data_IF_512746274185
#
_entry.id   IF_512746274185
#
_cell.length_a   1.000
_cell.length_b   1.000
_cell.length_c   1.000
_cell.angle_alpha   90.00
_cell.angle_beta   90.00
_cell.angle_gamma   90.00
#
_symmetry.space_group_name_H-M   'P 1'
#
loop_
_entity.id
_entity.type
_entity.pdbx_description
1 polymer ?
#
# COMPACT_ATOMS: atom_id res chain seq x y z
N UNK A 1 23.03 3.74 -9.54
CA UNK A 1 22.41 4.35 -10.49
C UNK A 1 20.92 4.75 -9.74
N UNK A 2 20.85 4.17 -8.65
CA UNK A 2 19.68 4.29 -8.09
C UNK A 2 19.87 5.55 -6.86
N UNK A 3 20.88 5.89 -6.59
CA UNK A 3 21.65 7.07 -5.81
C UNK A 3 21.26 8.30 -6.35
N UNK A 4 21.73 8.10 -7.64
CA UNK A 4 21.54 9.43 -8.57
C UNK A 4 20.18 9.75 -8.92
N UNK A 5 19.25 8.80 -9.23
CA UNK A 5 17.56 8.83 -9.52
C UNK A 5 17.15 9.14 -8.23
N UNK A 6 17.27 9.14 -6.81
CA UNK A 6 17.25 9.64 -5.91
C UNK A 6 17.32 10.93 -5.40
N UNK A 7 18.79 11.72 -6.06
CA UNK A 7 19.24 12.78 -5.67
C UNK A 7 18.51 13.57 -6.98
N UNK A 8 18.00 13.18 -8.18
CA UNK A 8 17.15 13.49 -8.98
C UNK A 8 15.64 13.59 -8.29
N UNK A 9 15.36 13.03 -7.86
CA UNK A 9 13.64 13.46 -7.65
C UNK A 9 13.49 14.07 -6.27
N UNK A 10 14.65 14.51 -5.30
CA UNK A 10 14.34 15.23 -4.04
C UNK A 10 15.04 16.49 -4.19
N UNK A 11 16.37 16.88 -5.44
CA UNK A 11 16.49 18.14 -5.63
C UNK A 11 17.71 18.17 -4.85
N UNK A 12 19.10 18.76 -5.10
CA UNK A 12 19.98 19.02 -4.33
C UNK A 12 20.36 19.83 -3.13
N UNK A 13 19.42 21.06 -3.14
CA UNK A 13 19.15 21.95 -1.47
C UNK A 13 18.26 22.91 -1.89
N UNK A 14 17.50 23.53 -0.55
CA UNK A 14 16.76 24.37 -0.65
C UNK A 14 15.50 24.93 -1.29
N UNK A 15 15.12 24.27 -2.56
CA UNK A 15 13.79 24.40 -3.10
C UNK A 15 12.93 24.56 -2.49
N UNK A 16 11.77 25.68 -2.79
CA UNK A 16 11.11 25.14 -2.01
C UNK A 16 10.32 23.70 -2.62
N UNK A 17 9.90 22.91 -2.05
CA UNK A 17 9.55 21.37 -2.89
C UNK A 17 8.12 21.23 -2.48
N UNK A 18 6.90 21.35 -3.78
CA UNK A 18 6.00 20.93 -3.62
C UNK A 18 5.72 19.60 -3.15
N UNK A 19 4.12 19.45 -2.49
CA UNK A 19 3.72 18.21 -2.14
C UNK A 19 2.98 17.66 -3.44
N UNK A 20 3.96 16.43 -3.08
CA UNK A 20 3.42 15.68 -5.01
C UNK A 20 2.06 14.98 -4.20
N UNK A 21 0.72 15.32 -5.09
CA UNK A 21 -0.17 14.90 -4.80
C UNK A 21 -0.34 13.26 -5.96
N UNK A 22 -0.60 13.25 -6.78
CA UNK A 22 -0.80 12.24 -7.44
C UNK A 22 0.70 11.07 -7.46
N UNK A 23 -0.31 10.10 -7.03
CA UNK A 23 0.72 8.73 -6.41
C UNK A 23 -0.35 7.64 -6.58
N UNK A 24 0.47 6.35 -7.04
CA UNK A 24 0.20 5.44 -7.32
C UNK A 24 0.73 4.31 -6.15
N UNK A 25 0.19 4.04 -5.06
CA UNK A 25 1.24 2.54 -4.29
C UNK A 25 -0.06 1.26 -4.79
N UNK A 26 1.21 0.72 -5.18
CA UNK A 26 0.87 -0.86 -5.22
C UNK A 26 0.91 -1.69 -4.14
N UNK A 27 -0.24 -1.79 -3.55
CA UNK A 27 -0.49 -2.59 -2.06
C UNK A 27 -0.13 -3.86 -2.43
N UNK A 28 1.23 -4.82 -1.73
CA UNK A 28 1.86 -6.08 -1.52
C UNK A 28 0.66 -6.65 0.06
N UNK A 29 0.51 -7.91 0.21
CA UNK A 29 0.00 -8.75 0.72
C UNK A 29 0.84 -9.17 1.96
N UNK A 30 0.73 -8.32 3.21
CA UNK A 30 1.27 -8.88 4.08
C UNK A 30 2.22 -8.29 5.13
N UNK A 31 2.42 -7.01 4.51
CA UNK A 31 3.73 -6.38 4.34
C UNK A 31 3.24 -4.83 4.94
N UNK A 32 2.37 -5.04 5.84
CA UNK A 32 1.84 -3.42 6.45
C UNK A 32 1.51 -2.38 5.27
N UNK A 33 0.91 -3.14 4.25
CA UNK A 33 0.51 -1.99 3.22
C UNK A 33 -1.00 -1.71 3.66
N UNK A 34 -1.82 -1.99 4.42
CA UNK A 34 -3.30 -1.56 5.14
C UNK A 34 -2.62 -0.14 5.64
N UNK A 35 -1.44 -0.04 6.86
CA UNK A 35 -1.30 1.22 6.96
C UNK A 35 -1.07 2.02 6.20
N UNK A 36 -0.19 2.02 5.13
CA UNK A 36 0.19 2.89 3.73
C UNK A 36 -1.12 3.18 3.51
N UNK A 37 -2.17 2.45 3.15
CA UNK A 37 -3.13 2.69 2.63
C UNK A 37 -4.26 3.85 3.29
N UNK A 38 -4.43 3.12 4.38
CA UNK A 38 -5.11 4.34 5.59
C UNK A 38 -4.67 5.90 5.52
N UNK A 39 -3.05 5.68 5.48
CA UNK A 39 -2.20 7.15 5.60
C UNK A 39 -2.21 8.14 4.43
N UNK A 40 -2.33 7.30 2.70
CA UNK A 40 -2.77 8.03 2.01
C UNK A 40 -4.26 8.16 1.76
N UNK A 41 -5.28 7.79 2.33
CA UNK A 41 -6.63 7.99 2.64
C UNK A 41 -6.62 9.15 3.32
N UNK A 42 -6.23 9.17 4.22
CA UNK A 42 -6.23 10.56 4.99
C UNK A 42 -5.71 11.53 4.61
N UNK A 43 -4.53 11.52 3.69
CA UNK A 43 -3.74 12.37 3.14
C UNK A 43 -4.79 12.90 2.10
N UNK A 44 -5.07 11.82 1.31
CA UNK A 44 -5.77 12.39 0.18
C UNK A 44 -7.28 13.41 0.63
N UNK A 45 -8.20 12.74 1.76
CA UNK A 45 -9.02 13.43 2.30
C UNK A 45 -8.43 14.75 2.78
N UNK A 46 -7.87 15.07 3.48
CA UNK A 46 -7.06 16.43 3.92
C UNK A 46 -6.59 17.18 3.05
N UNK A 47 -6.62 16.84 1.82
CA UNK A 47 -5.83 18.01 1.00
C UNK A 47 -6.86 17.34 -0.26
N UNK A 48 -8.26 17.79 -0.06
CA UNK A 48 -8.95 17.69 -0.99
C UNK A 48 -9.10 17.10 -2.17
N UNK A 49 -8.25 15.50 -2.12
CA UNK A 49 -7.70 15.03 -3.50
C UNK A 49 -8.85 13.96 -4.10
N UNK A 50 -8.75 13.56 -5.17
CA UNK A 50 -9.19 12.68 -5.81
C UNK A 50 -8.98 11.17 -6.07
N UNK A 51 -9.83 10.16 -5.50
CA UNK A 51 -9.33 8.84 -5.85
C UNK A 51 -9.81 7.88 -6.18
N UNK A 52 -8.97 6.84 -7.11
CA UNK A 52 -9.37 5.79 -7.94
C UNK A 52 -9.49 5.14 -6.77
N UNK A 53 -10.86 4.76 -6.79
CA UNK A 53 -11.53 3.87 -5.92
C UNK A 53 -12.10 2.80 -6.56
N UNK A 54 -12.35 1.26 -5.84
CA UNK A 54 -12.90 -0.02 -6.02
C UNK A 54 -14.79 0.50 -5.94
N UNK A 55 -15.65 -0.08 -6.80
CA UNK A 55 -17.02 0.70 -6.90
C UNK A 55 -17.67 -0.35 -6.26
N UNK A 56 -17.48 -1.45 -5.50
CA UNK A 56 -17.97 -2.10 -4.44
C UNK A 56 -17.78 -2.62 -3.34
N UNK A 57 -16.28 -2.69 -3.26
CA UNK A 57 -15.74 -3.48 -2.42
C UNK A 57 -14.45 -2.18 -1.74
N UNK A 58 -13.62 -2.74 -0.67
CA UNK A 58 -12.74 -1.96 -0.81
C UNK A 58 -11.03 -2.16 -1.62
N UNK A 59 -11.16 -3.38 -2.18
CA UNK A 59 -10.45 -4.37 -3.00
C UNK A 59 -10.82 -4.46 -4.79
N UNK A 60 -9.64 -3.68 -5.85
CA UNK A 60 -10.62 -3.69 -7.23
C UNK A 60 -10.54 -5.46 -7.85
N UNK A 61 -9.55 -5.47 -6.93
CA UNK A 61 -9.01 -7.56 -7.68
C UNK A 61 -7.71 -7.69 -6.98
N UNK A 62 -8.14 -9.23 -6.54
CA UNK A 62 -6.73 -9.63 -6.01
C UNK A 62 -5.84 -10.65 -6.62
N UNK A 63 -6.76 -11.31 -7.87
CA UNK A 63 -6.17 -12.10 -9.02
C UNK A 63 -5.63 -11.30 -10.88
N UNK A 64 -6.75 -10.54 -10.53
CA UNK A 64 -6.06 -10.04 -12.32
C UNK A 64 -5.85 -9.00 -11.96
N UNK A 65 -5.08 -8.22 -12.84
CA UNK A 65 -4.33 -6.92 -13.17
C UNK A 65 -5.02 -5.91 -13.29
N UNK A 66 -4.66 -4.92 -12.68
CA UNK A 66 -5.73 -3.25 -12.69
C UNK A 66 -6.41 -3.09 -13.94
N UNK A 67 -7.51 -2.32 -13.99
CA UNK A 67 -8.08 -1.99 -15.15
C UNK A 67 -8.40 -0.70 -14.80
N UNK A 68 -8.43 0.49 -15.21
CA UNK A 68 -9.09 1.68 -14.86
C UNK A 68 -10.70 1.23 -15.10
N UNK A 69 -11.58 0.80 -16.33
CA UNK A 69 -12.51 1.04 -16.14
C UNK A 69 -13.39 0.38 -14.93
N UNK A 70 -12.56 -0.29 -14.43
CA UNK A 70 -13.43 -0.85 -12.68
C UNK A 70 -13.11 0.59 -12.06
N UNK A 71 -12.75 1.76 -11.88
CA UNK A 71 -12.80 2.61 -11.19
C UNK A 71 -14.34 2.93 -11.31
N UNK A 72 -14.54 3.50 -9.77
CA UNK A 72 -15.73 4.06 -9.16
C UNK A 72 -15.82 5.38 -9.96
N UNK A 73 -17.40 5.40 -10.90
CA UNK A 73 -17.29 6.53 -11.41
C UNK A 73 -16.62 7.25 -13.18
N UNK A 74 -15.57 5.95 -13.38
CA UNK A 74 -14.69 6.28 -14.15
C UNK A 74 -15.15 6.89 -15.75
N UNK A 75 -16.04 6.64 -16.25
CA UNK A 75 -17.07 7.51 -17.49
C UNK A 75 -17.72 8.58 -17.05
N UNK A 76 -18.40 8.41 -15.82
CA UNK A 76 -19.06 9.62 -15.46
C UNK A 76 -19.14 11.13 -16.66
N UNK A 77 -20.13 11.45 -17.18
CA UNK A 77 -20.13 12.29 -18.07
C UNK A 77 -21.13 13.38 -17.43
N UNK A 78 -21.11 14.53 -17.65
CA UNK A 78 -21.89 15.49 -17.63
C UNK A 78 -22.79 15.54 -18.43
N UNK A 79 -24.16 16.92 -18.30
CA UNK A 79 -25.29 16.79 -19.60
C UNK A 79 -24.69 17.01 -20.76
N UNK A 80 -23.48 17.03 -21.24
CA UNK A 80 -22.94 17.79 -22.33
C UNK A 80 -22.23 16.25 -22.81
N UNK A 81 -22.25 15.81 -22.10
CA UNK A 81 -21.35 14.31 -22.76
C UNK A 81 -19.60 14.36 -22.27
N UNK A 82 -19.54 15.40 -21.72
CA UNK A 82 -18.11 15.46 -20.92
C UNK A 82 -17.79 14.98 -19.59
N UNK A 83 -16.29 13.98 -19.87
CA UNK A 83 -15.87 13.38 -18.78
C UNK A 83 -15.85 14.23 -17.78
N UNK A 84 -16.31 13.95 -16.35
CA UNK A 84 -16.37 14.51 -15.51
C UNK A 84 -14.85 14.86 -14.09
N UNK A 85 -14.17 13.65 -14.32
CA UNK A 85 -13.03 13.88 -13.65
C UNK A 85 -11.71 14.25 -13.98
N UNK A 86 -11.81 14.01 -15.61
CA UNK A 86 -10.89 14.99 -16.53
C UNK A 86 -11.11 16.36 -16.20
N UNK A 87 -11.94 17.19 -16.17
CA UNK A 87 -12.43 18.51 -15.54
C UNK A 87 -11.83 18.65 -14.37
N UNK A 88 -12.68 18.10 -13.80
CA UNK A 88 -12.10 17.80 -11.92
C UNK A 88 -10.13 17.73 -11.76
N UNK A 89 -9.95 17.55 -12.55
CA UNK A 89 -8.20 17.43 -12.42
C UNK A 89 -7.51 15.99 -12.64
N UNK A 90 -8.57 15.34 -12.57
CA UNK A 90 -8.01 13.88 -13.08
C UNK A 90 -8.43 13.33 -11.78
N UNK A 91 -8.06 12.01 -11.50
CA UNK A 91 -7.42 10.63 -10.02
C UNK A 91 -6.62 11.52 -9.69
N UNK A 92 -6.06 11.61 -8.27
CA UNK A 92 -4.87 11.67 -7.35
C UNK A 92 -4.31 10.57 -6.89
N UNK A 93 -4.99 9.77 -6.28
CA UNK A 93 -4.45 8.59 -5.22
C UNK A 93 -4.88 7.41 -5.73
N UNK A 94 -4.45 6.29 -5.73
CA UNK A 94 -4.45 4.93 -5.85
C UNK A 94 -4.00 4.17 -4.64
N UNK A 95 -4.86 3.58 -3.43
CA UNK A 95 -4.48 3.46 -2.59
C UNK A 95 -4.63 1.79 -2.35
N UNK A 96 -5.69 1.26 -2.94
CA UNK A 96 -6.91 0.35 -2.59
C UNK A 96 -5.95 -0.64 -3.28
N UNK A 97 -6.19 -2.23 -2.61
CA UNK A 97 -5.79 -3.40 -3.54
C UNK A 97 -6.13 -3.33 -4.86
N UNK A 98 -5.08 -3.73 -5.29
CA UNK A 98 -4.90 -3.58 -7.52
C UNK A 98 -3.49 -4.28 -7.60
N UNK A 99 -3.83 -5.51 -8.15
CA UNK A 99 -2.48 -5.82 -8.94
C UNK A 99 -1.83 -5.07 -10.32
N UNK A 100 -0.78 -4.86 -9.78
CA UNK A 100 0.27 -3.93 -10.66
C UNK A 100 -0.02 -4.12 -12.15
N UNK A 101 -0.40 -3.12 -12.98
CA UNK A 101 -0.52 -2.92 -14.19
C UNK A 101 0.01 -1.73 -14.76
N UNK A 102 1.00 -1.67 -15.26
CA UNK A 102 1.65 0.09 -14.80
C UNK A 102 1.17 0.73 -16.12
N UNK A 103 0.78 0.02 -17.10
CA UNK A 103 -0.18 0.98 -18.47
C UNK A 103 -1.29 1.61 -18.20
N UNK A 104 -2.32 0.77 -17.46
CA UNK A 104 -3.42 0.94 -16.96
C UNK A 104 -3.24 2.30 -15.99
N UNK A 105 -2.31 2.04 -14.76
CA UNK A 105 -2.52 2.68 -13.51
C UNK A 105 -1.40 4.23 -14.43
N UNK A 106 -0.53 4.33 -15.16
CA UNK A 106 -0.11 5.32 -15.92
C UNK A 106 -0.79 6.21 -16.43
N UNK A 107 -1.90 5.51 -17.40
CA UNK A 107 -2.96 6.63 -18.36
C UNK A 107 -3.85 6.69 -17.33
N UNK A 108 -4.75 6.09 -16.30
CA UNK A 108 -5.26 6.92 -15.35
C UNK A 108 -5.13 8.05 -14.10
N UNK A 109 -3.28 7.97 -13.72
CA UNK A 109 -2.92 8.88 -12.88
C UNK A 109 -1.48 9.48 -13.47
N UNK A 110 -1.56 10.15 -14.64
CA UNK A 110 -0.26 10.22 -15.39
C UNK A 110 0.43 11.00 -14.44
N UNK A 111 1.92 11.22 -14.35
CA UNK A 111 3.15 11.53 -13.62
C UNK A 111 2.69 11.18 -12.33
N UNK A 112 2.12 10.32 -11.94
CA UNK A 112 2.28 9.87 -10.26
C UNK A 112 3.48 9.27 -10.06
N UNK A 113 3.89 9.70 -8.40
CA UNK A 113 5.05 8.82 -7.62
C UNK A 113 4.02 7.40 -7.56
N UNK A 114 5.12 6.72 -7.83
CA UNK A 114 4.72 4.96 -8.13
C UNK A 114 5.78 4.22 -6.82
N UNK A 115 5.28 3.83 -5.67
CA UNK A 115 5.56 3.26 -4.46
C UNK A 115 4.93 1.79 -4.25
N UNK A 116 5.71 1.33 -3.43
CA UNK A 116 4.98 -0.29 -2.84
C UNK A 116 6.15 -0.52 -1.55
N UNK A 117 5.44 -1.51 -1.02
CA UNK A 117 6.15 -2.06 0.26
C UNK A 117 6.34 -3.23 0.13
N UNK A 118 7.24 -3.73 0.61
CA UNK A 118 7.49 -5.66 0.36
C UNK A 118 8.19 -5.86 1.60
N UNK A 119 8.02 -7.02 2.13
CA UNK A 119 8.55 -7.79 3.64
C UNK A 119 9.52 -9.02 3.30
N UNK A 120 10.16 -9.09 4.31
CA UNK A 120 11.83 -10.33 4.26
C UNK A 120 10.26 -11.71 4.11
N UNK A 121 10.49 -12.84 2.90
CA UNK A 121 9.98 -13.45 2.82
C UNK A 121 9.60 -14.61 3.77
N UNK A 122 10.05 -14.91 5.11
CA UNK A 122 9.72 -15.52 5.45
C UNK A 122 9.14 -15.52 6.43
N UNK A 123 9.09 -14.07 7.05
CA UNK A 123 8.59 -13.33 7.70
C UNK A 123 7.15 -12.84 7.03
N UNK A 124 6.73 -12.64 5.65
CA UNK A 124 5.62 -12.60 5.11
C UNK A 124 4.54 -13.68 4.96
N UNK A 125 5.68 -14.92 4.92
CA UNK A 125 5.37 -16.26 4.53
C UNK A 125 4.23 -16.76 5.77
N UNK A 126 4.65 -16.42 7.32
CA UNK A 126 4.47 -16.52 8.11
C UNK A 126 3.21 -15.84 8.49
N UNK A 127 2.96 -14.32 8.25
CA UNK A 127 2.13 -13.61 8.19
C UNK A 127 0.86 -14.13 7.21
N UNK A 128 1.14 -14.82 6.43
CA UNK A 128 0.14 -14.72 5.57
C UNK A 128 -0.74 -16.48 5.72
N UNK A 129 0.56 -17.56 6.46
CA UNK A 129 0.13 -18.47 7.00
C UNK A 129 -1.17 -18.37 7.95
N UNK A 130 -0.57 -17.52 9.22
CA UNK A 130 -1.69 -17.30 9.87
C UNK A 130 -2.89 -16.20 9.78
N UNK A 131 -2.52 -15.41 8.84
CA UNK A 131 -3.77 -14.63 8.17
C UNK A 131 -5.08 -14.91 7.58
N UNK A 132 -4.45 -16.09 6.55
CA UNK A 132 -5.31 -17.13 6.18
C UNK A 132 -6.11 -18.15 6.37
N UNK A 133 -5.47 -18.40 7.74
CA UNK A 133 -5.82 -19.62 8.64
C UNK A 133 -5.51 -20.76 8.16
N UNK A 134 -4.31 -20.93 7.09
CA UNK A 134 -3.65 -21.99 6.23
C UNK A 134 -3.83 -23.49 7.62
N UNK A 135 -3.88 -22.98 8.27
CA UNK A 135 -3.86 -24.11 9.64
C UNK A 135 -5.26 -24.96 9.86
N UNK A 136 -6.12 -25.11 8.70
CA UNK A 136 -7.69 -25.53 8.59
C UNK A 136 -7.10 -25.93 7.32
N UNK A 137 -6.28 -26.54 6.61
CA UNK A 137 -5.79 -26.96 5.34
C UNK A 137 -4.82 -27.70 5.87
N UNK A 138 -4.04 -27.11 6.18
CA UNK A 138 -2.45 -27.83 6.62
C UNK A 138 -1.90 -27.79 7.99
N UNK A 139 -1.79 -28.85 8.79
CA UNK A 139 -1.31 -28.37 9.94
C UNK A 139 -0.21 -27.52 10.21
N UNK A 140 0.63 -27.47 9.75
CA UNK A 140 2.16 -26.54 10.26
C UNK A 140 2.38 -26.01 8.76
N UNK A 141 3.40 -24.90 9.31
CA UNK A 141 3.89 -24.64 7.49
C UNK A 141 4.65 -25.06 6.80
N UNK A 142 5.37 -26.26 7.23
CA UNK A 142 6.20 -27.05 7.10
C UNK A 142 5.49 -28.29 5.95
N UNK A 143 3.87 -28.77 6.02
CA UNK A 143 3.30 -29.53 5.21
C UNK A 143 2.91 -28.71 3.53
N UNK A 144 2.74 -26.99 3.74
CA UNK A 144 3.12 -26.51 1.98
C UNK A 144 3.71 -27.46 1.53
N UNK A 145 4.84 -27.44 2.00
CA UNK A 145 6.30 -28.47 1.14
C UNK A 145 5.60 -29.78 0.45
N UNK A 146 4.79 -30.21 1.17
CA UNK A 146 4.01 -31.74 0.32
C UNK A 146 2.89 -31.87 -0.41
N UNK A 147 2.39 -30.70 -0.61
CA UNK A 147 1.25 -30.30 -1.32
C UNK A 147 1.50 -30.37 -2.93
N UNK A 148 1.05 -30.73 -3.68
CA UNK A 148 0.82 -30.19 -5.01
C UNK A 148 1.26 -28.94 -5.77
N UNK A 149 2.69 -28.53 -6.18
CA UNK A 149 2.85 -27.16 -6.69
C UNK A 149 1.31 -26.60 -7.58
N UNK A 150 0.53 -27.78 -8.04
CA UNK A 150 -0.19 -27.02 -9.29
C UNK A 150 -1.77 -26.57 -8.39
N UNK A 151 -1.29 -26.93 -6.85
CA UNK A 151 -3.03 -26.38 -5.79
C UNK A 151 -2.58 -25.10 -6.07
N UNK A 152 -1.34 -24.80 -5.96
CA UNK A 152 -1.09 -23.15 -5.59
C UNK A 152 -1.67 -21.51 -6.72
N UNK A 153 -2.56 -22.51 -7.93
CA UNK A 153 -3.02 -21.37 -8.40
C UNK A 153 -3.65 -20.18 -7.85
N UNK A 154 -3.66 -18.97 -8.33
CA UNK A 154 -4.11 -18.04 -8.08
C UNK A 154 -5.47 -18.04 -8.88
N UNK A 155 -6.13 -18.91 -8.76
CA UNK A 155 -7.57 -18.53 -9.23
C UNK A 155 -8.94 -17.91 -8.82
N UNK A 156 -9.91 -17.67 -9.09
CA UNK A 156 -10.93 -17.03 -8.23
C UNK A 156 -11.65 -18.20 -7.42
N UNK A 157 -11.63 -19.53 -7.84
CA UNK A 157 -12.24 -20.13 -7.00
C UNK A 157 -11.19 -21.11 -6.00
N UNK A 158 -9.95 -20.39 -5.98
CA UNK A 158 -8.24 -20.61 -5.30
C UNK A 158 -8.86 -20.31 -3.63
N UNK A 159 -8.35 -21.00 -2.99
CA UNK A 159 -8.17 -20.88 -1.65
C UNK A 159 -7.04 -20.09 -1.28
N UNK A 160 -6.47 -18.67 -0.26
CA UNK A 160 -5.66 -18.23 -0.32
C UNK A 160 -4.28 -19.02 -0.25
N UNK A 161 -4.15 -19.72 -0.79
CA UNK A 161 -3.01 -20.31 -0.81
C UNK A 161 -1.93 -20.16 -2.10
N UNK A 162 -2.91 -19.80 -3.23
CA UNK A 162 -1.58 -19.26 -4.30
C UNK A 162 -0.52 -18.07 -3.64
N UNK A 163 -1.61 -17.06 -2.52
CA UNK A 163 -0.45 -16.09 -1.72
C UNK A 163 0.81 -17.13 -1.35
N UNK A 164 0.45 -17.65 -1.33
CA UNK A 164 1.96 -18.91 -0.26
C UNK A 164 2.76 -18.98 -1.08
N UNK A 165 3.37 -18.25 -2.11
CA UNK A 165 4.03 -19.03 -3.34
C UNK A 165 4.23 -17.31 -4.44
N UNK A 166 5.59 -16.64 -3.50
CA UNK A 166 5.79 -15.61 -4.58
C UNK A 166 4.84 -14.34 -4.77
N UNK A 167 3.71 -14.43 -3.43
CA UNK A 167 2.89 -13.31 -3.74
C UNK A 167 3.07 -12.08 -3.56
N UNK A 168 4.44 -11.50 -3.44
CA UNK A 168 4.52 -10.41 -3.21
C UNK A 168 5.09 -9.75 -4.95
N UNK A 169 5.54 -10.86 -5.60
CA UNK A 169 6.07 -10.63 -7.41
C UNK A 169 4.37 -10.30 -7.90
N UNK A 170 3.24 -11.81 -7.23
CA UNK A 170 2.29 -11.67 -8.14
C UNK A 170 1.69 -10.44 -8.33
N UNK A 171 1.25 -9.98 -6.96
CA UNK A 171 1.14 -8.31 -6.64
C UNK A 171 1.57 -7.17 -8.00
N UNK A 172 2.85 -7.55 -8.00
CA UNK A 172 3.61 -6.85 -8.77
C UNK A 172 3.48 -7.01 -10.26
N UNK A 173 2.80 -7.74 -10.18
CA UNK A 173 2.26 -7.95 -11.69
C UNK A 173 3.21 -9.50 -12.36
N UNK A 174 3.64 -10.07 -11.69
CA UNK A 174 4.60 -11.03 -12.46
C UNK A 174 3.38 -12.15 -12.63
N UNK A 175 3.03 -12.65 -13.73
CA UNK A 175 2.23 -13.75 -14.22
C UNK A 175 2.56 -15.26 -13.50
N UNK A 176 1.40 -15.55 -12.98
CA UNK A 176 2.09 -17.16 -11.99
C UNK A 176 2.91 -18.13 -13.28
N UNK A 177 2.89 -18.03 -14.33
CA UNK A 177 3.60 -19.22 -15.42
C UNK A 177 4.81 -18.64 -15.43
N UNK A 178 5.14 -16.94 -15.36
CA UNK A 178 6.59 -16.47 -15.60
C UNK A 178 7.47 -16.36 -14.00
N UNK A 179 7.63 -17.73 -13.50
CA UNK A 179 8.55 -17.49 -12.43
C UNK A 179 9.88 -18.46 -12.37
N UNK A 180 10.26 -18.39 -13.93
CA UNK A 180 11.58 -18.92 -14.38
C UNK A 180 12.57 -17.29 -13.76
N UNK A 181 14.00 -17.80 -13.51
CA UNK A 181 14.91 -16.86 -13.29
C UNK A 181 14.99 -15.67 -14.46
N UNK A 182 15.36 -15.81 -15.55
CA UNK A 182 14.81 -14.97 -16.52
C UNK A 182 13.51 -13.77 -16.28
N UNK A 183 12.56 -14.61 -16.24
CA UNK A 183 11.18 -13.74 -16.39
C UNK A 183 11.39 -12.68 -14.76
N UNK A 184 11.83 -13.16 -13.75
CA UNK A 184 12.08 -12.64 -12.32
C UNK A 184 12.84 -11.63 -12.61
N UNK A 185 13.92 -12.11 -13.15
CA UNK A 185 15.20 -10.80 -13.49
C UNK A 185 14.71 -9.48 -13.80
N UNK A 186 13.93 -10.24 -15.64
CA UNK A 186 13.52 -8.98 -15.71
C UNK A 186 12.42 -8.03 -15.25
N UNK A 187 11.49 -8.53 -14.83
CA UNK A 187 10.55 -7.92 -13.66
C UNK A 187 11.14 -7.28 -12.68
N UNK A 188 12.35 -7.41 -11.83
CA UNK A 188 12.96 -6.84 -10.71
C UNK A 188 13.12 -5.75 -12.15
N UNK A 189 14.09 -5.38 -12.75
CA UNK A 189 14.59 -4.44 -13.65
C UNK A 189 13.35 -3.47 -13.88
N UNK A 190 12.48 -4.00 -14.80
CA UNK A 190 11.38 -3.46 -14.90
C UNK A 190 10.84 -2.57 -13.91
N UNK A 191 10.82 -3.37 -12.70
CA UNK A 191 10.14 -2.44 -11.09
C UNK A 191 11.22 -1.54 -10.69
N UNK A 192 12.32 -1.96 -10.83
CA UNK A 192 13.59 -0.81 -10.45
C UNK A 192 13.59 0.45 -11.35
N UNK A 193 13.09 0.55 -12.36
CA UNK A 193 13.16 1.81 -13.64
C UNK A 193 11.43 2.22 -13.17
N UNK A 194 10.64 1.63 -13.28
CA UNK A 194 8.86 2.32 -12.51
C UNK A 194 8.46 2.61 -11.39
N UNK A 195 9.42 1.84 -9.89
CA UNK A 195 8.99 2.42 -8.62
C UNK A 195 10.20 3.43 -8.50
N UNK A 196 9.54 4.75 -7.98
CA UNK A 196 10.22 5.63 -7.50
C UNK A 196 10.58 5.29 -6.04
N UNK A 197 10.12 4.23 -5.24
CA UNK A 197 10.38 3.69 -3.96
C UNK A 197 9.90 2.30 -4.06
N UNK A 198 10.57 1.32 -3.01
CA UNK A 198 9.65 0.13 -2.39
C UNK A 198 10.65 0.19 -1.07
N UNK A 199 9.94 0.31 -0.23
CA UNK A 199 9.59 0.26 1.19
C UNK A 199 10.21 -0.98 1.49
N UNK A 200 10.56 -1.41 2.89
CA UNK A 200 10.84 -2.67 3.48
C UNK A 200 10.30 -2.35 4.63
N UNK A 201 9.22 -3.47 5.24
CA UNK A 201 8.62 -3.60 5.68
C UNK A 201 9.49 -3.55 7.39
N UNK A 202 10.79 -4.26 7.36
CA UNK A 202 11.41 -4.13 8.86
C UNK A 202 12.38 -3.42 8.75
N UNK A 203 12.47 -2.13 7.90
CA UNK A 203 13.00 -0.94 7.98
C UNK A 203 12.12 0.28 7.97
N UNK A 204 10.50 -0.08 8.32
CA UNK A 204 9.24 1.00 7.54
C UNK A 204 9.41 1.86 8.38
N UNK A 205 10.01 2.63 9.62
CA UNK A 205 9.83 3.58 9.52
C UNK A 205 11.14 4.34 8.87
N UNK A 206 12.21 4.03 8.82
CA UNK A 206 13.42 4.09 7.79
C UNK A 206 12.47 4.54 6.33
N UNK A 207 12.17 3.72 5.62
CA UNK A 207 11.00 3.72 4.55
C UNK A 207 10.23 4.95 4.64
N UNK A 208 9.41 5.41 5.80
CA UNK A 208 8.43 6.66 6.23
C UNK A 208 9.28 8.05 5.74
N UNK A 209 10.57 7.97 6.10
CA UNK A 209 11.61 8.93 6.07
C UNK A 209 12.02 9.46 4.64
N UNK A 210 11.94 8.32 3.94
CA UNK A 210 12.25 8.36 2.13
C UNK A 210 10.97 8.83 1.77
N UNK A 211 9.95 8.26 2.18
CA UNK A 211 8.69 8.25 1.60
C UNK A 211 8.07 9.90 1.68
N UNK A 212 8.53 10.63 3.23
CA UNK A 212 7.93 11.65 3.48
C UNK A 212 8.65 12.89 2.94
N UNK A 213 10.17 12.60 2.59
CA UNK A 213 10.80 13.42 1.63
C UNK A 213 10.86 13.38 0.39
N UNK A 214 10.93 12.09 -0.82
CA UNK A 214 10.26 12.61 -1.56
C UNK A 214 8.76 13.26 -2.17
N UNK A 215 7.94 12.97 -1.46
CA UNK A 215 6.96 13.42 -1.98
C UNK A 215 6.26 14.87 -1.40
N UNK A 216 7.42 15.28 -0.54
CA UNK A 216 7.63 16.67 0.17
C UNK A 216 6.20 17.11 1.14
N UNK A 217 6.16 15.69 1.72
CA UNK A 217 5.49 15.76 3.01
C UNK A 217 5.63 16.19 4.24
N UNK A 218 4.60 16.20 5.21
CA UNK A 218 5.14 16.39 6.68
C UNK A 218 5.68 15.50 7.57
N UNK A 219 5.34 15.16 8.50
CA UNK A 219 5.50 14.57 9.85
C UNK A 219 4.42 13.67 9.97
N UNK A 220 3.49 14.89 10.10
CA UNK A 220 1.86 14.62 10.51
C UNK A 220 1.31 13.72 9.40
N UNK A 221 1.67 13.67 7.90
CA UNK A 221 1.43 13.13 7.08
C UNK A 221 1.66 11.47 7.60
N UNK A 222 3.38 11.15 7.34
CA UNK A 222 3.53 9.90 7.22
C UNK A 222 3.18 9.49 8.85
N UNK A 223 2.78 9.96 9.99
CA UNK A 223 2.58 9.64 10.95
C UNK A 223 1.20 8.37 11.06
N UNK A 224 1.26 7.39 12.14
CA UNK A 224 0.65 6.28 12.10
C UNK A 224 0.65 5.78 13.64
N UNK A 225 -0.74 4.97 13.75
CA UNK A 225 -0.96 4.19 15.32
C UNK A 225 -0.99 3.05 14.32
N UNK A 226 -0.74 1.96 15.16
CA UNK A 226 -0.22 0.56 14.90
C UNK A 226 -1.56 -0.05 15.56
N UNK A 227 -2.75 -0.64 14.42
CA UNK A 227 -3.94 -1.04 14.85
C UNK A 227 -3.94 -2.64 15.50
N UNK A 228 -2.70 -2.92 14.51
CA UNK A 228 -2.98 -4.49 14.47
C UNK A 228 -1.65 -5.14 15.01
N UNK A 229 -1.80 -5.44 16.12
CA UNK A 229 -0.07 -5.63 17.04
C UNK A 229 -0.14 -7.13 17.01
N UNK A 230 0.41 -8.35 16.46
CA UNK A 230 0.62 -10.03 16.29
C UNK A 230 1.39 -10.13 17.69
N UNK A 231 0.46 -10.93 18.88
CA UNK A 231 1.49 -10.80 20.31
C UNK A 231 2.86 -11.90 19.63
N UNK A 232 3.82 -11.18 20.82
CA UNK A 232 5.08 -11.85 20.83
C UNK A 232 4.68 -13.54 20.71
N UNK A 233 4.36 -13.98 22.11
CA UNK A 233 4.01 -15.03 21.97
C UNK A 233 3.49 -16.37 20.74
N UNK A 234 3.19 -15.20 19.46
CA UNK A 234 2.50 -15.77 18.39
C UNK A 234 3.35 -15.90 16.89
N UNK A 235 4.56 -15.30 16.99
CA UNK A 235 5.59 -14.94 16.26
C UNK A 235 6.60 -16.25 17.04
N UNK A 236 6.27 -17.17 15.75
CA UNK A 236 7.33 -18.38 15.76
C UNK A 236 8.35 -18.08 15.48
N UNK A 237 9.30 -18.49 16.18
CA UNK A 237 10.64 -18.53 15.29
C UNK A 237 10.66 -19.42 14.61
N UNK A 238 11.08 -19.01 13.07
CA UNK A 238 11.20 -20.32 12.17
C UNK A 238 12.42 -20.73 12.47
N UNK A 239 12.59 -22.40 12.16
CA UNK A 239 13.49 -23.14 12.06
C UNK A 239 14.33 -23.10 10.95
N UNK A 240 15.91 -23.15 10.88
CA UNK A 240 16.47 -22.95 9.65
C UNK A 240 16.06 -23.13 8.35
N UNK A 241 16.28 -24.31 8.62
CA UNK A 241 15.18 -25.79 7.72
C UNK A 241 14.24 -25.08 7.03
N UNK A 242 13.18 -24.77 7.77
CA UNK A 242 11.68 -24.16 7.57
C UNK A 242 12.26 -23.00 6.86
N UNK A 243 12.96 -21.98 7.11
CA UNK A 243 13.42 -20.90 6.50
C UNK A 243 14.00 -21.24 4.52
N UNK A 244 14.93 -22.24 4.81
CA UNK A 244 15.19 -22.33 3.57
C UNK A 244 14.35 -22.76 2.46
N UNK A 245 14.08 -23.67 3.21
CA UNK A 245 12.19 -24.64 2.33
C UNK A 245 11.62 -23.28 1.90
N UNK A 246 10.82 -22.08 2.79
CA UNK A 246 10.97 -21.35 2.06
C UNK A 246 11.03 -20.31 1.28
N UNK A 247 12.59 -20.00 1.65
CA UNK A 247 13.29 -19.31 0.32
C UNK A 247 13.00 -19.71 -1.26
N UNK A 248 13.30 -21.22 -0.95
CA UNK A 248 13.58 -22.15 -2.13
C UNK A 248 11.94 -22.01 -3.22
N UNK A 249 11.28 -21.69 -1.94
CA UNK A 249 9.91 -21.90 -3.02
C UNK A 249 9.36 -20.56 -3.01
N UNK A 250 9.45 -19.43 -2.43
CA UNK A 250 9.75 -17.80 -2.56
C UNK A 250 10.40 -17.40 -3.52
N UNK A 251 11.69 -18.14 -4.25
CA UNK A 251 12.88 -17.29 -4.87
C UNK A 251 12.83 -16.47 -5.63
N UNK A 252 11.58 -15.66 -6.14
CA UNK A 252 11.05 -14.94 -7.04
C UNK A 252 11.12 -13.08 -6.13
N UNK A 253 10.14 -13.28 -4.90
CA UNK A 253 10.08 -12.81 -3.64
C UNK A 253 11.65 -12.37 -2.72
N UNK A 254 12.11 -13.61 -3.01
CA UNK A 254 13.56 -13.41 -1.87
C UNK A 254 14.51 -12.50 -3.29
N UNK A 255 14.78 -12.65 -4.74
CA UNK A 255 15.30 -12.09 -5.23
C UNK A 255 14.64 -10.41 -5.39
N UNK A 256 13.61 -10.01 -5.05
CA UNK A 256 12.72 -8.87 -5.20
C UNK A 256 13.32 -8.36 -3.68
N UNK A 257 13.46 -9.15 -2.93
CA UNK A 257 13.51 -8.07 -1.22
C UNK A 257 15.08 -7.89 -1.30
N UNK A 258 16.19 -9.22 -1.80
CA UNK A 258 17.61 -8.85 -1.71
C UNK A 258 17.55 -7.35 -2.08
N UNK A 259 17.20 -7.30 -3.88
CA UNK A 259 17.41 -6.19 -4.55
C UNK A 259 17.05 -4.68 -3.84
N UNK A 260 15.89 -4.66 -3.84
CA UNK A 260 15.22 -3.74 -3.07
C UNK A 260 15.39 -3.20 -1.88
N UNK A 261 15.76 -3.87 -0.78
CA UNK A 261 16.74 -3.64 0.52
C UNK A 261 17.83 -3.52 0.23
N UNK A 262 19.04 -3.49 -0.68
CA UNK A 262 19.86 -3.08 -1.15
C UNK A 262 19.58 -1.22 -1.76
N UNK A 263 18.71 -1.48 -2.60
CA UNK A 263 18.46 -0.47 -2.45
C UNK A 263 18.27 1.13 -1.97
N UNK A 264 17.17 0.68 -0.94
CA UNK A 264 16.42 0.93 0.20
C UNK A 264 17.95 1.51 1.10
N UNK A 265 18.94 1.12 1.10
CA UNK A 265 19.95 1.55 2.03
C UNK A 265 21.07 2.26 1.16
N UNK A 266 21.02 2.10 -0.30
CA UNK A 266 21.71 3.35 -1.20
C UNK A 266 20.45 4.54 -1.08
N UNK A 267 19.67 4.62 -1.25
CA UNK A 267 18.63 5.83 -0.95
C UNK A 267 19.14 6.78 0.68
N UNK A 268 18.87 5.71 1.79
CA UNK A 268 19.05 6.52 2.80
C UNK A 268 20.50 6.89 2.65
N UNK A 269 21.67 6.39 2.06
CA UNK A 269 23.10 6.85 1.92
C UNK A 269 23.12 8.12 1.12
N UNK A 270 22.63 8.10 0.50
CA UNK A 270 22.39 9.52 -0.08
C UNK A 270 21.77 10.27 0.31
N UNK A 271 20.21 10.18 1.11
CA UNK A 271 19.97 11.23 2.22
C UNK A 271 20.72 11.90 2.66
N UNK A 272 22.33 11.25 3.29
CA UNK A 272 23.17 12.12 3.70
C UNK A 272 22.48 11.75 5.61
N UNK A 273 23.55 12.10 6.39
CA UNK A 273 23.49 11.78 8.04
C UNK A 273 22.31 12.89 8.37
N UNK A 274 21.29 13.95 8.24
CA UNK A 274 20.32 14.40 8.56
C UNK A 274 19.28 13.66 8.50
N UNK A 275 19.32 11.99 7.62
CA UNK A 275 18.13 11.25 7.98
C UNK A 275 18.30 10.69 9.00
N UNK A 276 19.06 10.30 10.29
CA UNK A 276 19.09 10.05 11.35
C UNK A 276 18.08 11.04 12.59
N UNK A 277 18.26 12.29 12.45
CA UNK A 277 17.87 13.55 12.50
C UNK A 277 16.15 13.39 12.61
N UNK A 278 15.97 13.41 10.90
CA UNK A 278 14.61 13.15 10.92
C UNK A 278 14.21 11.56 11.46
N UNK A 279 14.46 10.53 11.61
CA UNK A 279 13.81 9.75 12.01
C UNK A 279 13.92 9.54 13.31
N UNK A 280 14.42 9.99 14.47
CA UNK A 280 14.58 10.43 15.40
C UNK A 280 13.21 11.50 15.80
N UNK A 281 13.59 12.44 15.00
CA UNK A 281 12.16 13.27 15.44
C UNK A 281 10.95 12.60 14.98
N UNK A 282 10.71 12.01 14.18
CA UNK A 282 9.36 10.93 13.57
C UNK A 282 9.19 9.92 14.42
N UNK A 283 10.31 9.38 15.05
CA UNK A 283 10.05 8.51 16.22
C UNK A 283 9.00 9.02 17.24
N UNK A 284 10.12 10.07 17.39
CA UNK A 284 9.32 10.56 18.83
C UNK A 284 7.92 10.59 18.46
N UNK A 285 7.63 11.94 17.37
CA UNK A 285 6.38 12.26 17.22
C UNK A 285 4.97 11.20 16.81
N UNK A 286 5.82 9.90 16.35
CA UNK A 286 4.69 8.44 16.46
C UNK A 286 4.54 8.09 17.67
N UNK A 287 5.71 7.75 18.69
CA UNK A 287 5.42 7.64 19.67
C UNK A 287 4.34 8.71 20.51
N UNK A 288 4.25 9.53 20.85
CA UNK A 288 3.68 10.77 21.56
C UNK A 288 1.97 10.28 21.07
N UNK A 289 1.77 10.45 19.79
CA UNK A 289 0.84 10.57 18.72
C UNK A 289 -0.08 9.15 19.08
N UNK A 290 0.81 7.75 19.25
CA UNK A 290 0.53 6.76 19.82
C UNK A 290 -0.29 6.63 21.18
N UNK A 291 0.79 7.55 22.05
CA UNK A 291 0.69 7.52 23.66
C UNK A 291 -0.87 7.93 23.57
N UNK A 292 -1.03 9.41 22.90
CA UNK A 292 -2.17 10.09 22.95
C UNK A 292 -3.54 9.32 22.26
N UNK A 293 -3.77 8.42 21.14
CA UNK A 293 -4.96 8.09 20.96
C UNK A 293 -4.70 6.70 21.64
N UNK A 294 -4.27 6.16 22.49
CA UNK A 294 -3.85 4.96 23.02
C UNK A 294 -4.55 5.29 24.17
N UNK A 295 -4.60 6.59 24.94
CA UNK A 295 -5.26 6.83 26.73
C UNK A 295 -6.85 6.05 26.22
N UNK A 296 -6.84 5.49 27.51
CA UNK A 296 -8.18 5.23 28.09
C UNK A 296 -8.73 4.16 26.97
N UNK A 297 -7.92 3.60 25.57
CA UNK A 297 -8.55 2.86 24.76
C UNK A 297 -8.43 1.06 25.53
N UNK A 298 -9.08 0.64 24.90
CA UNK A 298 -9.35 -0.96 25.62
C UNK A 298 -8.51 -1.35 24.29
N UNK A 299 -7.84 -2.23 24.97
CA UNK A 299 -7.23 -3.95 24.27
C UNK A 299 -8.05 -4.69 23.90
N UNK A 300 -8.37 -5.10 22.87
CA UNK A 300 -9.10 -6.27 22.59
C UNK A 300 -8.24 -7.72 21.96
N UNK A 301 -7.78 -8.32 22.37
CA UNK A 301 -7.66 -9.92 21.74
C UNK A 301 -8.49 -10.79 21.05
N UNK A 302 -8.44 -10.62 19.26
CA UNK A 302 -8.80 -11.23 18.34
C UNK A 302 -8.17 -12.53 18.13
N UNK A 303 -9.10 -13.50 19.01
CA UNK A 303 -8.56 -14.82 18.81
C UNK A 303 -8.69 -15.59 17.72
N UNK A 304 -9.29 -15.14 16.41
CA UNK A 304 -9.44 -15.57 15.07
C UNK A 304 -8.20 -15.26 14.17
N UNK A 305 -7.49 -13.87 14.74
CA UNK A 305 -6.52 -13.66 13.96
C UNK A 305 -5.38 -13.67 14.71
N UNK A 306 -5.39 -13.61 15.98
CA UNK A 306 -4.00 -13.53 16.82
C UNK A 306 -3.81 -12.24 16.91
N UNK A 307 -4.13 -11.72 17.00
CA UNK A 307 -3.91 -10.24 16.99
C UNK A 307 -4.77 -9.24 18.45
N UNK A 308 -4.01 -8.37 18.59
CA UNK A 308 -4.47 -7.35 19.91
C UNK A 308 -5.02 -6.17 18.72
N UNK A 309 -6.34 -5.08 19.40
CA UNK A 309 -6.56 -4.71 18.73
C UNK A 309 -7.38 -3.45 19.43
N UNK A 310 -7.18 -2.59 19.26
CA UNK A 310 -7.37 -1.19 20.23
C UNK A 310 -9.08 -1.27 19.54
N UNK A 311 -10.10 -0.69 20.57
CA UNK A 311 -11.07 0.34 20.68
C UNK A 311 -10.93 1.55 21.09
N UNK A 312 -11.23 2.62 20.49
CA UNK A 312 -10.87 3.98 21.14
C UNK A 312 -11.88 4.24 21.82
N UNK A 313 -12.07 5.16 22.96
CA UNK A 313 -12.96 5.55 23.37
C UNK A 313 -13.91 6.71 23.03
N UNK A 314 -15.35 6.55 23.23
CA UNK A 314 -16.58 7.28 22.40
C UNK A 314 -15.87 8.82 22.08
N UNK A 315 -15.36 9.23 23.03
CA UNK A 315 -14.79 10.89 23.25
C UNK A 315 -13.55 11.04 22.45
N UNK A 316 -12.90 10.16 22.38
CA UNK A 316 -11.55 9.86 20.92
C UNK A 316 -11.72 11.40 20.31
N UNK A 317 -10.54 11.89 19.73
CA UNK A 317 -10.86 13.16 18.36
C UNK A 317 -10.72 12.67 17.45
N UNK A 318 -11.09 13.65 16.42
CA UNK A 318 -11.33 13.31 15.34
C UNK A 318 -10.25 12.60 14.53
N UNK A 319 -8.60 13.01 14.71
CA UNK A 319 -7.35 13.22 14.57
C UNK A 319 -7.11 11.40 14.83
N UNK A 320 -7.45 10.77 15.86
CA UNK A 320 -7.67 9.90 17.08
C UNK A 320 -8.33 8.64 15.95
N UNK A 321 -9.58 9.28 16.03
CA UNK A 321 -10.48 8.56 14.84
C UNK A 321 -10.11 7.87 13.61
N UNK A 322 -9.62 8.96 12.52
CA UNK A 322 -9.14 8.68 11.52
C UNK A 322 -7.73 8.32 11.29
N UNK A 323 -6.82 8.21 12.21
CA UNK A 323 -5.60 6.99 12.65
C UNK A 323 -6.23 5.24 12.99
N UNK A 324 -7.50 5.63 13.24
CA UNK A 324 -8.18 4.07 13.74
C UNK A 324 -8.81 3.87 12.54
N UNK A 325 -9.30 4.63 11.56
CA UNK A 325 -10.03 3.86 10.69
C UNK A 325 -9.63 3.09 9.60
N UNK A 326 -10.07 1.79 9.16
CA UNK A 326 -9.67 1.01 8.67
C UNK A 326 -9.78 1.33 6.95
N UNK A 327 -8.77 0.56 6.17
CA UNK A 327 -9.31 0.71 4.90
C UNK A 327 -10.63 0.56 4.51
N UNK A 328 -11.19 -0.41 5.27
CA UNK A 328 -12.89 -1.06 4.32
C UNK A 328 -14.13 -0.03 4.80
N UNK A 329 -13.68 1.05 6.27
CA UNK A 329 -14.44 2.00 6.85
C UNK A 329 -13.74 3.63 6.02
N UNK A 330 -12.89 3.40 5.51
CA UNK A 330 -12.86 4.48 4.36
C UNK A 330 -13.13 4.53 2.77
N UNK A 331 -13.19 3.70 2.42
CA UNK A 331 -13.57 3.28 0.94
C UNK A 331 -15.06 4.35 0.60
N UNK A 332 -16.35 3.42 1.79
CA UNK A 332 -17.11 4.14 1.19
C UNK A 332 -17.45 5.66 1.83
N UNK A 333 -16.83 6.48 2.67
CA UNK A 333 -17.16 7.44 3.27
C UNK A 333 -16.07 8.13 1.80
N UNK A 334 -14.92 7.74 1.06
CA UNK A 334 -14.32 8.40 0.23
C UNK A 334 -15.16 8.50 -0.95
N UNK A 335 -16.16 7.12 -1.42
CA UNK A 335 -16.87 7.03 -2.59
C UNK A 335 -17.89 8.26 -1.98
N UNK A 336 -18.32 8.70 -1.45
CA UNK A 336 -19.84 9.64 -1.02
C UNK A 336 -19.43 11.03 -0.79
N UNK A 337 -17.87 11.12 -0.79
CA UNK A 337 -16.71 12.15 -1.16
C UNK A 337 -16.71 12.19 -2.77
N UNK A 338 -16.39 11.59 -3.45
CA UNK A 338 -15.91 11.62 -4.44
C UNK A 338 -17.53 12.23 -5.23
N UNK A 339 -18.61 11.20 -5.43
CA UNK A 339 -19.61 11.10 -5.35
C UNK A 339 -20.34 12.86 -5.45
N UNK A 340 -20.07 13.07 -4.17
CA UNK A 340 -20.68 14.90 -3.84
C UNK A 340 -19.81 15.36 -4.75
N UNK A 341 -18.69 15.50 -4.60
CA UNK A 341 -17.66 16.49 -5.81
C UNK A 341 -18.22 16.24 -7.22
N UNK A 342 -18.23 15.13 -7.77
CA UNK A 342 -19.11 15.19 -8.93
C UNK A 342 -20.31 15.63 -9.00
N UNK A 343 -21.54 15.68 -7.99
CA UNK A 343 -22.33 15.99 -8.11
C UNK A 343 -22.43 17.63 -8.44
N UNK A 344 -21.63 18.30 -7.34
CA UNK A 344 -21.68 19.64 -7.18
C UNK A 344 -20.96 20.29 -8.33
N UNK A 345 -20.00 19.62 -9.28
CA UNK A 345 -19.68 20.24 -10.16
C UNK A 345 -20.72 20.14 -11.46
N UNK A 346 -21.35 19.28 -11.76
CA UNK A 346 -23.16 19.11 -12.51
C UNK A 346 -23.46 19.64 -12.22
N UNK A 347 -23.78 20.29 -11.40
CA UNK A 347 -24.67 21.05 -10.73
C UNK A 347 -24.33 22.63 -11.27
N UNK A 348 -23.05 23.03 -11.00
CA UNK A 348 -22.37 24.44 -11.23
C UNK A 348 -22.38 24.36 -12.63
N UNK A 349 -22.03 23.39 -13.32
CA UNK A 349 -22.30 23.72 -15.11
C UNK A 349 -23.84 23.97 -15.38
N UNK A 350 -24.28 22.93 -15.04
CA UNK A 350 -26.34 23.34 -15.16
C UNK A 350 -26.70 24.64 -14.74
N UNK A 351 -26.32 25.12 -13.82
CA UNK A 351 -26.79 26.72 -13.41
C UNK A 351 -25.73 28.10 -14.13
N UNK A 352 -24.97 27.45 -14.57
CA UNK A 352 -24.21 28.59 -15.87
C UNK A 352 -24.65 28.11 -16.78
N UNK A 353 -25.84 27.71 -17.46
CA UNK A 353 -26.41 27.13 -18.63
C UNK A 353 -27.97 27.80 -19.18
N UNK A 354 -28.16 28.45 -17.93
CA UNK A 354 -29.27 29.74 -18.29
C UNK A 354 -28.95 30.49 -18.95
N UNK A 355 -29.34 30.77 -20.11
CA UNK A 355 -29.93 31.66 -21.07
C UNK A 355 -30.31 33.34 -20.51
N UNK A 356 -29.38 34.20 -20.51
CA UNK A 356 -30.13 35.63 -19.71
C UNK A 356 -31.70 35.51 -21.41
N UNK A 357 -32.73 35.52 -20.89
CA UNK A 357 -33.61 35.93 -21.76
C UNK A 357 -34.38 36.97 -21.83
#
# INVERSE_FOLDING_TARGET
MEGHRWRSLVGTHAEHCQAKHRIVFVKTHKTSSSTVTTMLQRYGYKNNLNFALPTRSHVFSQFVKFQASRVFQYDLQDAKGGLVWPALGGFHILANHARYNRSEQDALIPNAFYFTVIREPASQFESAFNFYRMDRYMPTMADIFQIDPDLFSFSSNSKPIGFMRNGQMFDLGLEQDSQDNISVGEKINSLSHEMDLVMIKEYFDESLILLKKMLCWDFDDITYVSQLVRKSSVRKNLSIDLMEKIYKWNHADVKLYRHFNRTLWEKIHAYGPGFWNDLETFRQINAEVTKQCLTNATMNFARLHKTSQYTLPQNASEKCRDYFRLDQRWVPMLRDYMASKSSTFMNNESSSATPFG
#
